data_IF_365368833529
#
_entry.id   IF_365368833529
#
_cell.length_a   1.000
_cell.length_b   1.000
_cell.length_c   1.000
_cell.angle_alpha   90.00
_cell.angle_beta   90.00
_cell.angle_gamma   90.00
#
_symmetry.space_group_name_H-M   'P 1'
#
loop_
_entity.id
_entity.type
_entity.pdbx_description
1 polymer ?
#
# COMPACT_ATOMS: atom_id res chain seq x y z
N UNK A 1 -29.99 32.53 -2.65
CA UNK A 1 -30.58 31.25 -2.52
C UNK A 1 -29.43 30.57 -3.20
N UNK A 2 -29.45 30.71 -4.90
CA UNK A 2 -28.25 29.98 -5.72
C UNK A 2 -26.74 30.26 -5.62
N UNK A 3 -26.39 30.85 -4.06
CA UNK A 3 -24.85 30.37 -4.02
C UNK A 3 -24.80 29.23 -3.08
N UNK A 4 -25.88 29.40 -2.20
CA UNK A 4 -25.65 28.56 -1.44
C UNK A 4 -25.80 27.13 -1.94
N UNK A 5 -26.95 26.99 -2.75
CA UNK A 5 -27.00 25.18 -3.91
C UNK A 5 -25.84 25.35 -4.68
N UNK A 6 -24.76 26.12 -4.61
CA UNK A 6 -23.32 26.31 -5.74
C UNK A 6 -22.43 25.36 -4.52
N UNK A 7 -22.53 26.13 -3.03
CA UNK A 7 -21.57 24.78 -2.33
C UNK A 7 -22.35 24.19 -1.89
N UNK A 8 -23.38 24.27 -1.60
CA UNK A 8 -23.87 22.60 -0.85
C UNK A 8 -23.20 21.68 -2.20
N UNK A 9 -23.87 21.98 -3.32
CA UNK A 9 -23.58 20.28 -4.30
C UNK A 9 -22.06 20.43 -4.76
N UNK A 10 -21.22 21.75 -4.97
CA UNK A 10 -19.73 21.61 -4.64
C UNK A 10 -19.48 20.45 -3.51
N UNK A 11 -19.42 20.71 -2.69
CA UNK A 11 -18.89 20.15 -1.12
C UNK A 11 -19.59 18.65 -1.03
N UNK A 12 -21.03 18.43 -1.82
CA UNK A 12 -21.34 16.70 -2.15
C UNK A 12 -20.63 16.08 -2.97
N UNK A 13 -20.29 16.91 -4.43
CA UNK A 13 -19.41 16.15 -5.23
C UNK A 13 -17.72 15.97 -4.74
N UNK A 14 -17.60 16.91 -4.37
CA UNK A 14 -16.07 16.93 -3.95
C UNK A 14 -15.79 15.68 -2.91
N UNK A 15 -17.00 15.71 -1.59
CA UNK A 15 -16.95 14.46 -0.48
C UNK A 15 -17.19 13.27 -1.44
N UNK A 16 -17.39 13.11 -2.84
CA UNK A 16 -17.93 11.81 -3.27
C UNK A 16 -17.04 11.59 -4.14
N UNK A 17 -15.99 12.37 -4.73
CA UNK A 17 -14.70 12.46 -5.25
C UNK A 17 -13.79 12.13 -3.76
N UNK A 18 -13.68 12.35 -3.29
CA UNK A 18 -13.10 11.98 -2.05
C UNK A 18 -12.90 10.72 -1.69
N UNK A 19 -14.20 10.61 -1.47
CA UNK A 19 -14.74 8.66 -0.89
C UNK A 19 -14.07 8.25 -2.15
N UNK A 20 -14.02 8.31 -3.28
CA UNK A 20 -13.91 7.33 -4.24
C UNK A 20 -12.44 7.67 -5.05
N UNK A 21 -11.34 8.13 -4.77
CA UNK A 21 -10.26 7.88 -4.78
C UNK A 21 -9.71 7.31 -3.47
N UNK A 22 -9.98 7.31 -2.02
CA UNK A 22 -9.91 7.13 -0.71
C UNK A 22 -9.91 5.12 -1.33
N UNK A 23 -11.28 5.03 -1.79
CA UNK A 23 -11.53 3.76 -2.26
C UNK A 23 -10.51 2.89 -2.94
N UNK A 24 -10.53 3.47 -4.12
CA UNK A 24 -9.35 2.82 -4.74
C UNK A 24 -7.92 3.11 -4.61
N UNK A 25 -7.53 3.98 -3.93
CA UNK A 25 -5.87 4.22 -3.65
C UNK A 25 -5.61 4.15 -2.43
N UNK A 26 -6.21 3.52 -1.34
CA UNK A 26 -6.71 3.31 0.23
C UNK A 26 -6.73 4.90 0.75
N UNK A 27 -6.34 4.72 2.35
CA UNK A 27 -6.70 5.70 3.10
C UNK A 27 -5.61 6.79 3.30
N UNK A 28 -5.34 8.76 3.18
CA UNK A 28 -3.99 9.07 3.14
C UNK A 28 -3.15 8.52 3.91
N UNK A 29 -1.86 8.13 3.93
CA UNK A 29 -0.85 7.82 4.60
C UNK A 29 -0.90 6.47 5.31
N UNK A 30 -1.59 5.33 4.30
CA UNK A 30 -1.53 4.14 4.66
C UNK A 30 -0.55 3.64 3.95
N UNK A 31 -0.01 3.78 3.07
CA UNK A 31 0.89 3.23 2.33
C UNK A 31 2.35 3.76 3.13
N UNK A 32 2.76 4.86 3.75
CA UNK A 32 3.27 5.43 4.28
C UNK A 32 3.83 4.48 5.87
N UNK A 33 2.28 4.30 6.31
CA UNK A 33 2.22 3.79 7.80
C UNK A 33 2.74 1.93 7.59
N UNK A 34 2.35 1.27 6.45
CA UNK A 34 2.38 -0.10 6.06
C UNK A 34 3.97 -0.13 5.77
N UNK A 35 4.39 0.79 5.07
CA UNK A 35 5.73 0.91 4.45
C UNK A 35 6.96 0.48 5.99
N UNK A 36 6.14 1.24 7.08
CA UNK A 36 7.58 1.57 8.00
C UNK A 36 7.03 0.34 8.97
N UNK A 37 6.13 -0.39 9.12
CA UNK A 37 5.39 -1.75 9.48
C UNK A 37 6.65 -2.83 9.02
N UNK A 38 6.59 -2.76 7.48
CA UNK A 38 6.99 -3.64 6.83
C UNK A 38 8.59 -4.11 7.18
N UNK A 39 9.37 -2.47 7.29
CA UNK A 39 10.44 -2.52 6.97
C UNK A 39 10.79 -3.00 8.76
N UNK A 40 10.74 -2.40 9.54
CA UNK A 40 10.63 -2.46 11.35
C UNK A 40 9.95 -4.21 11.45
N UNK A 41 9.16 -4.64 11.14
CA UNK A 41 9.10 -6.26 10.94
C UNK A 41 10.01 -7.25 10.60
N UNK A 42 10.85 -6.88 9.23
CA UNK A 42 12.20 -7.68 8.90
C UNK A 42 13.06 -7.84 9.19
N UNK A 43 13.53 -6.00 9.77
CA UNK A 43 14.53 -5.76 10.55
C UNK A 43 14.79 -6.19 11.94
N UNK A 44 13.51 -6.53 12.61
CA UNK A 44 13.63 -7.52 14.07
C UNK A 44 13.86 -8.43 13.48
N UNK A 45 13.21 -9.62 12.02
CA UNK A 45 13.01 -10.65 12.24
C UNK A 45 14.94 -10.96 11.76
N UNK A 46 15.18 -10.37 11.06
CA UNK A 46 16.73 -10.89 10.04
C UNK A 46 17.61 -9.92 10.51
N UNK A 47 17.59 -8.70 11.36
CA UNK A 47 18.80 -8.09 11.94
C UNK A 47 19.65 -7.34 10.75
N UNK A 48 18.31 -6.72 9.51
CA UNK A 48 19.49 -6.62 8.56
C UNK A 48 18.77 -4.99 8.11
N UNK A 49 19.21 -4.11 8.03
CA UNK A 49 18.46 -2.78 6.93
C UNK A 49 17.68 -3.44 5.88
N UNK A 50 16.42 -2.84 5.44
CA UNK A 50 15.64 -3.02 4.40
C UNK A 50 15.39 -1.79 3.86
N UNK A 51 15.29 -1.94 2.58
CA UNK A 51 14.49 -0.70 1.57
C UNK A 51 13.17 -1.61 0.89
N UNK A 52 12.22 -0.68 1.04
CA UNK A 52 10.83 -0.75 0.09
C UNK A 52 11.15 -0.29 -1.37
N UNK A 53 10.98 -1.09 -2.18
CA UNK A 53 10.88 -0.27 -3.60
C UNK A 53 9.74 0.00 -4.36
N UNK A 54 8.42 -0.91 -3.90
CA UNK A 54 7.35 -0.49 -4.57
C UNK A 54 6.09 -1.17 -2.84
N UNK A 55 5.16 -0.22 -2.90
CA UNK A 55 4.07 -0.60 -2.18
C UNK A 55 2.80 0.15 -2.84
N UNK A 56 1.86 -0.77 -2.88
CA UNK A 56 0.37 -0.96 -3.75
C UNK A 56 -0.85 -1.27 -2.37
N UNK A 57 -1.78 -0.90 -2.58
CA UNK A 57 -3.14 -1.29 -1.88
C UNK A 57 -3.91 -2.23 -2.36
N UNK A 58 -4.46 -3.44 -1.85
CA UNK A 58 -5.00 -4.61 -2.60
C UNK A 58 -6.57 -3.57 -1.68
N UNK A 59 -7.40 -2.91 -2.99
CA UNK A 59 -8.85 -3.27 -2.14
C UNK A 59 -9.58 -4.28 -2.30
N UNK A 60 -9.49 -5.20 -3.67
CA UNK A 60 -10.28 -6.31 -3.64
C UNK A 60 -10.09 -7.36 -2.60
N UNK A 61 -8.65 -7.17 -2.29
CA UNK A 61 -8.20 -8.53 -1.08
C UNK A 61 -8.36 -7.93 0.39
N UNK A 62 -9.24 -7.13 0.72
CA UNK A 62 -9.59 -6.94 1.87
C UNK A 62 -9.36 -5.32 2.26
N UNK A 63 -8.17 -4.33 1.61
CA UNK A 63 -7.64 -3.29 1.61
C UNK A 63 -6.48 -3.60 2.44
N UNK A 64 -5.47 -4.57 2.24
CA UNK A 64 -4.48 -4.80 2.55
C UNK A 64 -3.15 -3.77 1.95
N UNK A 65 -2.23 -3.79 2.55
CA UNK A 65 -1.19 -3.57 1.94
C UNK A 65 -0.55 -4.31 1.37
N UNK A 66 0.57 -4.63 0.57
CA UNK A 66 1.46 -5.02 -0.29
C UNK A 66 2.63 -4.52 -1.14
N UNK A 67 3.73 -4.80 -0.67
CA UNK A 67 4.74 -4.00 -0.82
C UNK A 67 6.13 -5.17 -1.44
N UNK A 68 7.19 -4.87 -2.42
CA UNK A 68 8.62 -5.08 -2.96
C UNK A 68 9.48 -4.38 -2.01
N UNK A 69 10.13 -5.65 -1.25
CA UNK A 69 11.53 -5.17 -0.43
C UNK A 69 12.54 -5.51 -0.39
N UNK A 70 13.64 -5.61 -0.09
CA UNK A 70 15.36 -5.56 -0.69
C UNK A 70 15.80 -5.30 0.70
N UNK A 71 16.65 -6.43 1.27
CA UNK A 71 17.85 -5.99 2.03
C UNK A 71 18.61 -4.58 1.62
N UNK A 72 19.21 -3.85 1.95
CA UNK A 72 19.97 -2.76 1.84
C UNK A 72 21.13 -3.54 0.83
N UNK A 73 21.95 -4.51 1.75
CA UNK A 73 22.97 -4.98 1.37
C UNK A 73 23.37 -5.52 0.02
N UNK A 74 21.75 -6.11 -0.26
CA UNK A 74 21.10 -7.14 -1.25
C UNK A 74 20.39 -6.76 -2.04
N UNK A 75 20.49 -5.97 -2.75
CA UNK A 75 19.05 -5.32 -3.49
C UNK A 75 18.81 -6.26 -4.94
N UNK A 76 20.08 -7.34 -5.26
CA UNK A 76 18.89 -8.45 -5.76
C UNK A 76 18.06 -9.69 -5.42
N UNK A 77 17.79 -9.26 -3.87
CA UNK A 77 16.98 -10.24 -3.29
C UNK A 77 15.72 -9.74 -2.54
N UNK A 78 14.80 -9.80 -3.69
CA UNK A 78 13.43 -9.20 -3.43
C UNK A 78 12.66 -10.03 -2.77
N UNK A 79 11.61 -9.33 -1.34
CA UNK A 79 11.26 -10.05 -1.10
C UNK A 79 10.01 -9.55 -1.38
N UNK A 80 8.40 -10.28 -0.96
CA UNK A 80 7.15 -10.13 -1.38
C UNK A 80 6.66 -9.64 0.49
N UNK A 81 6.07 -8.88 0.47
CA UNK A 81 5.77 -9.03 1.63
C UNK A 81 3.82 -7.78 2.04
N UNK A 82 3.56 -8.25 2.88
CA UNK A 82 1.69 -8.17 2.69
C UNK A 82 1.41 -8.42 3.95
N UNK A 83 -0.60 -7.77 4.09
CA UNK A 83 -1.15 -8.42 4.98
C UNK A 83 -1.89 -8.89 4.70
N UNK A 84 -2.14 -10.15 5.71
CA UNK A 84 -3.43 -10.58 5.81
C UNK A 84 -4.75 -10.13 6.03
N UNK A 85 -5.68 -10.82 6.03
CA UNK A 85 -7.48 -10.04 6.70
C UNK A 85 -7.10 -9.79 7.85
N UNK A 86 -6.70 -10.63 8.57
CA UNK A 86 -6.61 -10.08 10.30
C UNK A 86 -5.26 -9.25 10.58
N UNK A 87 -4.47 -8.54 9.33
CA UNK A 87 -3.44 -7.23 9.63
C UNK A 87 -2.41 -8.26 9.97
N UNK A 88 -2.18 -9.15 10.07
CA UNK A 88 -0.80 -10.17 10.04
C UNK A 88 -0.14 -9.86 8.87
N UNK A 89 1.35 -10.03 9.17
CA UNK A 89 2.21 -9.40 8.29
C UNK A 89 2.66 -11.13 7.72
N UNK A 90 2.12 -11.02 6.32
CA UNK A 90 2.86 -12.48 5.52
C UNK A 90 4.14 -12.02 5.02
N UNK A 91 4.75 -12.87 4.78
CA UNK A 91 6.25 -12.93 3.57
C UNK A 91 6.34 -13.99 3.24
N UNK A 92 6.30 -13.46 1.48
CA UNK A 92 7.08 -14.62 1.03
C UNK A 92 8.45 -13.98 -0.03
N UNK A 93 9.20 -15.05 -0.11
CA UNK A 93 10.86 -14.67 -0.56
C UNK A 93 9.99 -14.92 -2.35
N UNK A 94 10.18 -14.30 -2.99
CA UNK A 94 9.97 -14.08 -4.79
C UNK A 94 11.46 -13.71 -5.37
N UNK A 95 12.18 -14.76 -6.31
CA UNK A 95 13.21 -14.21 -7.01
C UNK A 95 12.82 -13.30 -8.14
N UNK A 96 13.65 -12.00 -8.03
CA UNK A 96 13.17 -10.67 -9.16
C UNK A 96 12.21 -10.74 -10.57
N UNK A 97 12.75 -12.07 -11.24
CA UNK A 97 12.41 -12.48 -12.21
C UNK A 97 10.63 -13.13 -12.24
N UNK A 98 10.11 -13.01 -11.42
CA UNK A 98 8.62 -12.93 -10.95
C UNK A 98 7.74 -12.19 -10.55
N UNK A 99 8.44 -10.66 -10.79
CA UNK A 99 7.32 -9.58 -10.37
C UNK A 99 6.04 -9.33 -11.68
N UNK A 100 5.02 -10.37 -11.41
CA UNK A 100 3.84 -9.86 -12.72
C UNK A 100 4.15 -8.50 -11.79
N UNK A 101 4.15 -7.42 -13.02
CA UNK A 101 3.45 -6.04 -12.66
C UNK A 101 1.76 -5.89 -12.38
N UNK A 102 1.68 -5.37 -11.80
CA UNK A 102 -0.01 -5.38 -11.14
C UNK A 102 -0.76 -4.94 -12.15
N UNK A 103 -1.54 -6.00 -12.79
CA UNK A 103 -2.50 -5.46 -14.09
C UNK A 103 -3.28 -4.27 -13.88
N UNK A 104 -2.88 -3.18 -14.60
CA UNK A 104 -3.52 -1.88 -14.43
C UNK A 104 -4.69 -2.38 -15.61
N UNK A 105 -5.55 -2.53 -14.65
CA UNK A 105 -7.26 -2.25 -15.12
C UNK A 105 -8.62 -1.38 -14.38
#
# INVERSE_FOLDING_TARGET
MFKAFWIISSIVISGALFFTYVFYHGPPGGKSNASQEFVEYLEEKYDEEFVVDDIYYDFFTNGTYHAWVYPKERPDYLFYIGQLRNHEIDETYRPLSDREEPSSS
#
